data_IF_503989202024
#
_entry.id   IF_503989202024
#
_cell.length_a   1.000
_cell.length_b   1.000
_cell.length_c   1.000
_cell.angle_alpha   90.00
_cell.angle_beta   90.00
_cell.angle_gamma   90.00
#
_symmetry.space_group_name_H-M   'P 1'
#
loop_
_entity.id
_entity.type
_entity.pdbx_description
1 polymer ?
#
# COMPACT_ATOMS: atom_id res chain seq x y z
N UNK A 1 -19.13 -16.08 -10.49
CA UNK A 1 -18.83 -15.97 -8.95
C UNK A 1 -17.77 -17.05 -8.36
N UNK A 2 -16.91 -16.75 -8.10
CA UNK A 2 -15.86 -17.63 -7.33
C UNK A 2 -15.95 -18.04 -5.95
N UNK A 3 -16.18 -19.45 -6.10
CA UNK A 3 -16.32 -19.88 -4.71
C UNK A 3 -15.07 -20.32 -3.83
N UNK A 4 -14.69 -18.78 -3.30
CA UNK A 4 -13.59 -18.86 -2.71
C UNK A 4 -14.04 -17.74 -1.32
N UNK A 5 -13.59 -18.53 -0.25
CA UNK A 5 -14.20 -18.23 1.12
C UNK A 5 -13.94 -16.38 0.89
N UNK A 6 -14.02 -15.76 2.32
CA UNK A 6 -13.80 -14.39 2.54
C UNK A 6 -12.31 -14.20 2.64
N UNK A 7 -12.18 -13.02 1.62
CA UNK A 7 -11.00 -12.61 1.62
C UNK A 7 -10.32 -12.18 3.47
N UNK A 8 -11.22 -12.16 4.16
CA UNK A 8 -10.95 -11.92 5.53
C UNK A 8 -11.30 -12.79 6.67
N UNK A 9 -11.32 -12.83 8.00
CA UNK A 9 -11.50 -13.73 8.88
C UNK A 9 -12.46 -13.09 9.78
N UNK A 10 -13.22 -13.52 10.32
CA UNK A 10 -14.44 -13.25 11.43
C UNK A 10 -13.47 -11.82 11.93
N UNK A 11 -12.54 -11.25 12.25
CA UNK A 11 -11.65 -10.12 13.23
C UNK A 11 -11.70 -8.99 11.83
N UNK A 12 -11.60 -9.44 10.78
CA UNK A 12 -11.26 -8.56 9.50
C UNK A 12 -9.90 -8.61 9.04
N UNK A 13 -9.27 -9.47 9.33
CA UNK A 13 -8.23 -9.85 9.16
C UNK A 13 -7.36 -10.43 8.20
N UNK A 14 -7.05 -9.94 7.04
CA UNK A 14 -6.63 -10.69 5.59
C UNK A 14 -5.69 -12.20 6.17
N UNK A 15 -6.78 -12.76 4.99
CA UNK A 15 -6.24 -13.94 5.32
C UNK A 15 -6.13 -14.23 3.19
N UNK A 16 -6.23 -13.49 2.49
CA UNK A 16 -5.46 -14.03 1.22
C UNK A 16 -4.43 -14.40 0.85
N UNK A 17 -3.84 -14.94 0.71
CA UNK A 17 -2.83 -15.13 0.21
C UNK A 17 -2.27 -14.01 -0.97
N UNK A 18 -0.87 -13.44 -0.84
CA UNK A 18 -0.29 -12.32 -1.80
C UNK A 18 -0.61 -12.34 -3.49
N UNK A 19 -0.68 -11.61 -3.71
CA UNK A 19 -0.95 -11.59 -5.59
C UNK A 19 -2.26 -11.88 -5.57
N UNK A 20 -3.24 -12.12 -4.94
CA UNK A 20 -4.58 -12.36 -4.62
C UNK A 20 -5.29 -10.92 -4.91
N UNK A 21 -6.40 -11.06 -5.97
CA UNK A 21 -7.33 -9.77 -6.11
C UNK A 21 -8.23 -10.05 -4.83
N UNK A 22 -8.06 -8.60 -4.21
CA UNK A 22 -9.52 -8.84 -3.40
C UNK A 22 -10.79 -7.74 -4.02
N UNK A 23 -11.71 -8.79 -3.75
CA UNK A 23 -13.31 -7.92 -4.26
C UNK A 23 -13.85 -7.92 -2.58
N UNK A 24 -14.19 -6.54 -2.60
CA UNK A 24 -15.65 -6.38 -1.05
C UNK A 24 -16.42 -6.19 -1.81
N UNK A 25 -17.61 -6.10 -1.30
CA UNK A 25 -18.86 -6.10 -0.92
C UNK A 25 -19.47 -4.32 -1.27
N UNK A 26 -19.99 -3.76 -2.18
CA UNK A 26 -20.58 -2.63 -2.74
C UNK A 26 -22.02 -2.19 -2.40
N UNK A 27 -22.13 -1.10 -2.86
CA UNK A 27 -23.70 -0.95 -2.20
C UNK A 27 -24.27 -1.80 -3.70
N UNK A 28 -24.33 -2.26 -4.52
CA UNK A 28 -24.53 -3.17 -4.94
C UNK A 28 -25.13 -4.67 -4.63
N UNK A 29 -24.41 -4.91 -3.35
CA UNK A 29 -24.40 -6.16 -3.30
C UNK A 29 -25.61 -6.15 -2.13
N UNK A 30 -26.37 -7.50 -2.19
CA UNK A 30 -27.71 -7.61 -1.49
C UNK A 30 -27.07 -7.12 0.10
N UNK A 31 -26.00 -7.78 0.73
CA UNK A 31 -25.27 -7.50 1.96
C UNK A 31 -25.75 -6.43 2.68
N UNK A 32 -25.77 -6.61 4.19
CA UNK A 32 -25.87 -5.21 4.87
C UNK A 32 -24.14 -4.12 4.98
N UNK A 33 -24.01 -3.04 5.64
CA UNK A 33 -22.95 -2.13 5.66
C UNK A 33 -22.01 -2.90 7.02
N UNK A 34 -22.62 -3.91 7.78
CA UNK A 34 -21.74 -4.60 8.88
C UNK A 34 -20.82 -6.06 8.31
N UNK A 35 -21.32 -5.81 6.64
CA UNK A 35 -20.62 -7.18 6.23
C UNK A 35 -18.92 -7.60 6.47
N UNK A 36 -18.76 -8.43 6.85
CA UNK A 36 -17.28 -8.71 6.96
C UNK A 36 -16.32 -8.58 5.84
N UNK A 37 -17.02 -8.71 4.42
CA UNK A 37 -16.17 -8.26 3.77
C UNK A 37 -16.09 -6.69 3.09
N UNK A 38 -16.33 -6.05 4.20
CA UNK A 38 -15.92 -4.41 4.27
C UNK A 38 -15.10 -4.20 5.14
N UNK A 39 -14.14 -3.99 4.41
CA UNK A 39 -12.92 -3.97 6.26
C UNK A 39 -11.98 -2.47 5.05
N UNK A 40 -11.56 -2.23 4.21
CA UNK A 40 -10.86 -1.08 3.73
C UNK A 40 -11.65 -0.03 3.15
N UNK A 41 -13.19 -0.22 2.95
CA UNK A 41 -14.03 0.65 2.41
C UNK A 41 -14.49 1.44 3.56
N UNK A 42 -14.49 0.77 5.08
CA UNK A 42 -14.25 1.64 6.18
C UNK A 42 -13.60 2.45 6.55
N UNK A 43 -12.36 2.88 5.91
CA UNK A 43 -11.24 3.84 5.95
C UNK A 43 -10.31 3.50 7.33
N UNK A 44 -9.71 4.52 7.62
CA UNK A 44 -8.63 4.38 8.50
C UNK A 44 -9.20 3.93 10.09
N UNK A 45 -8.77 3.18 10.58
CA UNK A 45 -8.80 2.21 11.89
C UNK A 45 -7.98 2.09 12.81
N UNK A 46 -6.95 1.44 12.35
CA UNK A 46 -5.40 1.88 12.93
C UNK A 46 -4.54 2.28 14.22
N UNK A 47 -4.53 2.63 15.04
CA UNK A 47 -3.90 3.58 15.80
C UNK A 47 -2.42 4.00 14.96
N UNK A 48 -2.56 4.67 14.35
CA UNK A 48 -1.02 5.80 14.02
C UNK A 48 -0.94 7.18 14.07
N UNK A 49 0.49 7.00 14.16
CA UNK A 49 0.78 8.46 14.00
C UNK A 49 1.93 9.17 12.90
N UNK A 50 1.70 10.49 12.64
CA UNK A 50 2.89 10.68 11.89
C UNK A 50 4.30 11.11 13.02
N UNK A 51 5.51 11.03 12.54
CA UNK A 51 6.45 11.57 13.25
C UNK A 51 7.71 11.76 12.52
N UNK A 52 8.72 12.78 12.86
CA UNK A 52 9.84 12.87 12.03
C UNK A 52 10.76 11.87 12.63
N UNK A 53 11.74 11.54 11.83
CA UNK A 53 12.70 10.47 11.69
C UNK A 53 14.11 11.35 11.74
N UNK A 54 15.65 11.02 12.20
CA UNK A 54 16.60 11.71 12.28
C UNK A 54 17.19 11.43 10.77
N UNK A 55 16.87 10.34 9.79
CA UNK A 55 17.29 10.31 8.66
C UNK A 55 16.22 9.77 7.25
N UNK A 56 15.38 9.58 7.78
CA UNK A 56 14.43 9.27 6.71
C UNK A 56 13.09 9.89 5.80
N UNK A 57 13.58 11.72 7.01
CA UNK A 57 12.18 12.76 6.91
C UNK A 57 11.37 12.35 7.67
N UNK A 58 10.34 12.54 7.27
CA UNK A 58 8.58 12.34 8.10
C UNK A 58 8.94 9.98 7.86
N UNK A 59 7.89 10.31 8.78
CA UNK A 59 7.53 8.33 8.81
C UNK A 59 5.88 8.22 9.40
N UNK A 60 5.11 7.15 9.66
CA UNK A 60 4.28 6.48 10.37
C UNK A 60 4.82 5.34 11.32
N UNK A 61 4.31 5.40 12.65
CA UNK A 61 4.79 4.73 14.01
C UNK A 61 3.45 4.10 14.15
N UNK A 62 3.04 2.95 14.60
CA UNK A 62 1.88 2.49 15.55
C UNK A 62 1.91 3.31 17.45
N UNK A 63 0.78 3.82 17.28
CA UNK A 63 0.63 4.24 18.64
C UNK A 63 -0.02 3.11 19.69
N UNK A 64 -0.71 2.20 19.46
CA UNK A 64 -1.03 1.13 20.16
C UNK A 64 -0.46 -0.53 19.10
N UNK A 65 -0.92 -1.42 19.75
CA UNK A 65 -0.56 -2.93 19.16
C UNK A 65 -1.48 -3.19 17.89
N UNK A 66 -0.70 -3.76 16.83
CA UNK A 66 -1.97 -3.86 15.38
C UNK A 66 -1.55 -5.09 14.99
N UNK A 67 -2.14 -6.03 15.15
CA UNK A 67 -2.31 -7.28 14.83
C UNK A 67 -2.50 -7.56 13.73
N UNK A 68 -1.78 -8.52 13.22
CA UNK A 68 -1.13 -8.85 11.96
C UNK A 68 -2.52 -9.19 11.42
N UNK A 69 -2.64 -9.59 10.20
CA UNK A 69 -3.60 -9.56 9.26
C UNK A 69 -4.00 -7.96 9.20
N UNK A 70 -4.25 -7.06 10.32
CA UNK A 70 -5.33 -5.85 10.32
C UNK A 70 -4.91 -5.23 8.93
N UNK A 71 -6.08 -4.49 8.50
CA UNK A 71 -5.76 -3.76 7.73
C UNK A 71 -5.02 -2.43 8.10
N UNK A 72 -4.21 -1.61 7.72
CA UNK A 72 -3.69 -0.25 8.40
C UNK A 72 -4.17 0.68 7.85
N UNK A 73 -3.80 0.72 6.67
CA UNK A 73 -3.92 2.52 5.75
C UNK A 73 -3.96 1.60 4.20
N UNK A 74 -5.14 2.88 3.81
CA UNK A 74 -4.67 3.25 1.83
C UNK A 74 -4.02 4.01 1.61
N UNK A 75 -3.07 3.41 0.75
CA UNK A 75 -2.22 4.66 -0.33
C UNK A 75 -3.12 5.69 -1.00
N UNK A 76 -3.49 6.78 -0.87
CA UNK A 76 -4.36 7.66 -1.85
C UNK A 76 -3.43 8.84 -2.32
N UNK A 77 -3.81 9.17 -3.48
CA UNK A 77 -3.37 10.61 -3.99
C UNK A 77 -4.59 10.55 -5.33
N UNK A 78 -3.77 11.74 -6.44
CA UNK A 78 -4.31 11.84 -7.31
C UNK A 78 -4.28 10.46 -8.32
N UNK A 79 -5.06 10.19 -9.37
CA UNK A 79 -5.24 8.86 -10.07
C UNK A 79 -4.63 9.36 -11.38
N UNK A 80 -3.59 9.04 -12.05
CA UNK A 80 -2.97 9.81 -13.67
C UNK A 80 -2.44 8.57 -14.29
N UNK A 81 -2.59 9.03 -15.22
CA UNK A 81 -2.34 7.99 -16.35
C UNK A 81 -0.66 7.76 -16.70
N UNK A 82 -0.43 6.84 -17.03
CA UNK A 82 1.11 6.39 -16.55
C UNK A 82 2.29 7.33 -17.25
N UNK A 83 1.43 7.90 -18.67
CA UNK A 83 2.73 8.88 -19.39
C UNK A 83 2.80 9.85 -18.70
N UNK A 84 1.22 10.66 -17.81
CA UNK A 84 1.90 11.86 -17.16
C UNK A 84 2.41 11.16 -15.57
N UNK A 85 2.48 10.17 -15.45
CA UNK A 85 3.33 9.88 -14.01
C UNK A 85 4.83 9.49 -14.44
N UNK A 86 5.01 9.29 -15.63
CA UNK A 86 6.82 9.37 -16.27
C UNK A 86 7.30 11.00 -16.58
N UNK A 87 6.29 11.81 -16.66
CA UNK A 87 6.24 13.41 -17.24
C UNK A 87 6.78 13.84 -15.73
N UNK A 88 5.57 13.73 -14.62
CA UNK A 88 5.80 14.35 -13.69
C UNK A 88 7.45 13.90 -12.75
N UNK A 89 7.17 12.43 -13.01
CA UNK A 89 8.53 11.57 -12.23
C UNK A 89 10.09 12.24 -12.95
N UNK A 90 10.04 12.63 -13.96
CA UNK A 90 11.06 13.47 -14.62
C UNK A 90 11.51 14.29 -13.48
N UNK A 91 10.47 15.25 -13.16
CA UNK A 91 10.45 16.76 -12.29
C UNK A 91 10.68 16.03 -10.96
N UNK A 92 9.96 15.22 -10.30
CA UNK A 92 10.68 14.54 -9.09
C UNK A 92 11.62 13.71 -8.98
N UNK A 93 12.07 13.38 -9.70
CA UNK A 93 13.49 12.60 -9.48
C UNK A 93 14.94 13.60 -9.82
N UNK A 94 14.24 15.11 -9.96
CA UNK A 94 15.45 15.82 -10.30
C UNK A 94 14.98 16.44 -8.88
N UNK A 95 14.56 16.25 -7.72
CA UNK A 95 14.05 16.97 -6.52
C UNK A 95 14.44 15.86 -5.76
N UNK A 96 15.13 14.74 -5.54
CA UNK A 96 15.14 13.42 -5.10
C UNK A 96 14.09 12.86 -4.41
N UNK A 97 12.86 12.76 -4.59
CA UNK A 97 11.78 12.02 -4.15
C UNK A 97 11.05 11.88 -5.08
N UNK A 98 10.08 10.62 -4.55
CA UNK A 98 9.00 9.80 -5.29
C UNK A 98 8.05 9.27 -4.81
N UNK A 99 6.53 10.02 -4.62
CA UNK A 99 5.58 9.34 -4.40
C UNK A 99 4.50 8.74 -5.26
N UNK A 100 4.97 8.31 -6.51
CA UNK A 100 4.22 7.82 -7.40
C UNK A 100 4.03 6.20 -6.97
N UNK A 101 3.38 5.54 -7.57
CA UNK A 101 2.65 4.32 -6.66
C UNK A 101 1.65 3.51 -8.29
N UNK A 102 2.39 2.68 -9.06
CA UNK A 102 1.97 2.18 -9.69
C UNK A 102 0.41 0.76 -9.44
N UNK A 103 -0.39 1.21 -10.13
CA UNK A 103 -1.47 0.54 -10.30
C UNK A 103 -1.60 -0.79 -11.32
N UNK A 104 -0.03 -1.74 -10.90
CA UNK A 104 -0.05 -2.58 -11.76
C UNK A 104 -0.51 -4.31 -11.11
N UNK A 105 -1.27 -4.20 -10.20
CA UNK A 105 -1.24 -6.12 -9.32
C UNK A 105 -2.39 -6.79 -10.27
N UNK A 106 -3.00 -6.58 -11.35
CA UNK A 106 -3.91 -7.20 -12.27
C UNK A 106 -2.91 -7.16 -13.75
N UNK A 107 -2.40 -6.43 -13.53
CA UNK A 107 -1.39 -6.43 -15.47
C UNK A 107 -0.31 -7.29 -15.30
N UNK A 108 0.66 -7.90 -14.50
CA UNK A 108 1.60 -8.42 -13.94
C UNK A 108 1.46 -9.97 -14.56
N UNK A 109 0.17 -10.55 -14.82
CA UNK A 109 -0.35 -11.65 -15.22
C UNK A 109 0.00 -12.29 -16.70
N UNK A 110 -0.35 -10.51 -17.20
CA UNK A 110 -0.25 -10.99 -19.22
C UNK A 110 0.95 -10.00 -19.42
N UNK A 111 1.47 -9.45 -18.58
CA UNK A 111 2.45 -8.08 -19.63
C UNK A 111 1.98 -7.12 -19.95
N UNK A 112 1.05 -6.82 -19.36
CA UNK A 112 0.68 -5.42 -20.07
C UNK A 112 0.97 -4.69 -19.47
N UNK A 113 1.19 -3.45 -19.77
CA UNK A 113 1.73 -2.38 -19.43
C UNK A 113 0.71 -1.69 -18.00
N UNK A 114 1.44 -1.08 -16.93
CA UNK A 114 0.32 -0.65 -16.16
C UNK A 114 -0.23 0.77 -16.71
N UNK A 115 -1.39 1.16 -16.70
CA UNK A 115 -2.52 2.09 -17.23
C UNK A 115 -2.61 3.74 -16.27
N UNK A 116 -2.54 2.92 -14.97
CA UNK A 116 -2.48 4.02 -13.93
C UNK A 116 -1.59 3.77 -12.80
N UNK A 117 -1.33 5.16 -12.15
CA UNK A 117 -0.32 5.81 -11.43
C UNK A 117 -1.05 6.31 -10.04
N UNK A 118 -0.94 6.12 -9.00
CA UNK A 118 -1.32 7.25 -7.72
C UNK A 118 -0.22 8.06 -7.40
N UNK A 119 -0.07 9.48 -7.38
CA UNK A 119 0.36 10.50 -7.29
C UNK A 119 -0.02 11.32 -5.82
N UNK A 120 0.86 10.68 -4.49
CA UNK A 120 0.44 11.38 -3.68
C UNK A 120 1.25 12.68 -3.08
N UNK A 121 1.47 13.21 -4.03
CA UNK A 121 2.71 14.42 -3.71
C UNK A 121 1.92 15.70 -3.21
N UNK A 122 0.87 16.01 -4.04
CA UNK A 122 -0.01 17.36 -3.55
C UNK A 122 -1.12 17.08 -3.50
N UNK A 123 -2.01 15.99 -3.03
CA UNK A 123 -2.76 15.47 -3.01
C UNK A 123 -2.38 13.69 -2.28
N UNK A 124 -2.73 13.85 -0.47
CA UNK A 124 -2.24 12.83 0.06
C UNK A 124 -3.13 12.05 1.18
N UNK A 125 -2.94 10.84 1.29
CA UNK A 125 -3.23 10.31 2.71
C UNK A 125 -1.87 9.87 3.44
N UNK A 126 -1.98 9.29 4.65
CA UNK A 126 -1.23 9.60 6.07
C UNK A 126 -0.03 8.05 5.30
N UNK A 127 -0.73 7.37 4.42
CA UNK A 127 0.26 6.27 3.50
C UNK A 127 1.72 7.15 2.48
N UNK A 128 1.71 8.40 2.23
CA UNK A 128 2.20 8.80 1.91
C UNK A 128 3.92 9.26 2.59
N UNK A 129 4.00 8.55 4.24
CA UNK A 129 5.04 8.59 4.97
C UNK A 129 5.86 7.43 5.03
N UNK A 130 4.82 6.70 4.79
CA UNK A 130 5.08 4.91 4.83
C UNK A 130 6.54 4.88 4.39
N UNK A 131 7.70 4.63 5.02
CA UNK A 131 9.13 4.55 4.56
C UNK A 131 9.43 2.85 4.06
N UNK A 132 10.15 2.81 3.53
CA UNK A 132 10.69 2.03 2.75
C UNK A 132 11.90 0.94 4.01
N UNK A 133 11.32 -0.64 4.11
CA UNK A 133 12.29 -1.32 5.00
C UNK A 133 12.53 -2.61 3.62
N UNK A 134 13.57 -3.17 4.54
CA UNK A 134 14.02 -4.40 3.79
C UNK A 134 13.75 -5.83 4.37
N UNK A 135 12.78 -5.42 5.57
CA UNK A 135 12.33 -6.22 6.70
C UNK A 135 10.91 -5.74 7.30
N UNK A 136 9.87 -5.29 6.06
CA UNK A 136 9.04 -4.71 6.26
C UNK A 136 8.09 -5.42 7.28
N UNK A 137 6.99 -4.67 8.15
CA UNK A 137 5.99 -5.05 8.92
C UNK A 137 5.07 -4.60 7.99
N UNK A 138 4.84 -4.43 7.11
CA UNK A 138 3.67 -4.19 6.13
C UNK A 138 3.87 -4.42 4.68
N UNK A 139 2.21 -5.05 4.18
CA UNK A 139 2.40 -5.35 2.48
C UNK A 139 1.37 -4.79 2.18
N UNK A 140 1.16 -4.58 0.52
CA UNK A 140 0.47 -3.90 -0.38
C UNK A 140 -0.47 -5.13 -1.23
N UNK A 141 -2.09 -4.79 -0.72
CA UNK A 141 -3.07 -5.32 -1.46
C UNK A 141 -3.44 -4.59 -2.03
N UNK A 142 -4.29 -5.23 -3.76
CA UNK A 142 -5.12 -4.49 -4.43
C UNK A 142 -6.30 -5.15 -4.18
N UNK A 143 -7.23 -3.79 -3.71
CA UNK A 143 -8.79 -3.79 -3.24
C UNK A 143 -9.66 -3.10 -4.29
N UNK A 144 -10.48 -3.91 -4.89
CA UNK A 144 -11.54 -3.96 -5.81
C UNK A 144 -13.08 -3.44 -4.73
N UNK A 145 -13.62 -2.69 -4.44
CA UNK A 145 -14.43 -1.82 -4.03
C UNK A 145 -15.74 -1.66 -4.93
N UNK A 146 -15.83 -0.35 -5.19
CA UNK A 146 -17.10 0.72 -6.19
C UNK A 146 -16.86 0.43 -7.87
N UNK A 147 -15.39 -0.04 -8.01
CA UNK A 147 -14.95 -0.24 -9.15
C UNK A 147 -14.74 -1.41 -9.51
N UNK A 148 -15.08 -2.12 -10.80
CA UNK A 148 -14.76 -3.20 -11.91
C UNK A 148 -13.59 -3.10 -12.64
N UNK A 149 -13.24 -1.91 -12.66
CA UNK A 149 -12.10 -1.90 -13.86
C UNK A 149 -10.99 -2.25 -13.16
N UNK A 150 -10.41 -3.32 -13.62
CA UNK A 150 -9.30 -4.31 -12.84
C UNK A 150 -8.03 -3.43 -12.90
N UNK A 151 -8.02 -2.06 -13.69
CA UNK A 151 -7.05 -1.28 -13.44
C UNK A 151 -7.30 -0.08 -12.35
N UNK A 152 -8.32 0.41 -11.91
CA UNK A 152 -8.40 0.94 -11.01
C UNK A 152 -8.35 0.05 -9.44
N UNK A 153 -7.55 -0.92 -8.85
CA UNK A 153 -7.55 -0.70 -7.21
C UNK A 153 -7.64 0.10 -6.10
N UNK A 154 -7.91 -0.04 -5.29
CA UNK A 154 -7.15 0.76 -3.58
C UNK A 154 -6.14 -0.31 -3.81
N UNK A 155 -5.28 0.64 -3.67
CA UNK A 155 -3.60 -0.10 -2.69
C UNK A 155 -3.87 0.03 -0.99
N UNK A 156 -3.93 -1.33 -0.55
CA UNK A 156 -4.27 -1.46 0.91
C UNK A 156 -3.04 -1.83 1.69
N UNK A 157 -2.40 -1.11 2.67
CA UNK A 157 -1.88 -1.64 3.38
C UNK A 157 -1.69 -2.86 4.72
N UNK A 158 -1.72 -4.02 4.60
CA UNK A 158 -2.13 -4.73 5.89
C UNK A 158 -0.86 -4.95 6.66
N UNK A 159 -1.01 -5.44 7.96
CA UNK A 159 0.37 -5.95 8.67
C UNK A 159 0.57 -7.40 8.51
N UNK A 160 1.63 -7.70 8.48
CA UNK A 160 2.17 -9.23 8.48
C UNK A 160 2.69 -9.65 9.12
N UNK A 161 2.92 -9.29 10.27
CA UNK A 161 3.03 -9.64 11.97
C UNK A 161 2.56 -8.34 13.14
N UNK A 162 2.82 -9.24 14.33
CA UNK A 162 2.04 -8.13 15.21
C UNK A 162 3.09 -6.87 15.07
N UNK A 163 2.63 -5.34 15.00
CA UNK A 163 3.22 -4.36 15.37
C UNK A 163 3.27 -3.99 16.47
N UNK A 164 4.55 -3.79 17.29
CA UNK A 164 4.67 -3.43 18.85
C UNK A 164 4.02 -1.56 18.46
N UNK A 165 3.95 -1.11 19.66
CA UNK A 165 3.28 0.30 19.86
C UNK A 165 4.65 1.44 19.78
N UNK A 166 4.79 2.03 19.04
CA UNK A 166 6.10 2.57 18.86
C UNK A 166 6.64 2.27 17.62
N UNK A 167 6.34 1.47 17.21
CA UNK A 167 7.12 0.83 16.01
C UNK A 167 6.72 1.26 14.60
N UNK A 168 8.11 1.50 13.67
CA UNK A 168 7.60 2.19 12.62
C UNK A 168 6.56 1.39 11.88
N UNK A 169 6.10 2.08 10.82
CA UNK A 169 5.48 0.92 9.76
C UNK A 169 5.94 1.46 8.28
N UNK A 170 6.43 -0.01 7.91
CA UNK A 170 7.36 0.33 6.61
C UNK A 170 6.98 -0.76 5.54
N UNK A 171 6.91 -0.78 4.26
CA UNK A 171 7.05 -1.59 3.34
C UNK A 171 7.99 -1.50 2.08
N UNK A 172 8.05 -2.80 1.87
CA UNK A 172 9.24 -2.71 0.35
C UNK A 172 8.88 -2.21 -0.58
N UNK A 173 9.46 -0.89 -1.21
CA UNK A 173 9.43 0.03 -2.30
C UNK A 173 9.10 -1.14 -3.88
N UNK A 174 9.96 -2.20 -3.28
CA UNK A 174 10.24 -2.98 -5.14
C UNK A 174 10.64 -2.15 -6.13
N UNK A 175 11.40 -1.02 -5.32
CA UNK A 175 12.55 -0.35 -7.35
C UNK A 175 13.03 -1.27 -8.00
N UNK A 176 12.66 -1.35 -9.08
CA UNK A 176 13.70 -1.97 -10.01
C UNK A 176 14.96 -1.69 -10.15
N UNK A 177 15.93 -2.89 -10.54
CA UNK A 177 17.48 -2.58 -10.37
C UNK A 177 17.48 -2.18 -11.66
N UNK A 178 18.65 -0.83 -11.06
CA UNK A 178 19.20 -0.41 -12.23
C UNK A 178 18.67 1.29 -12.41
N UNK A 179 17.69 1.56 -11.34
CA UNK A 179 17.33 3.02 -11.20
C UNK A 179 18.59 3.73 -10.41
N UNK A 180 18.10 4.52 -9.77
CA UNK A 180 19.25 5.54 -9.26
C UNK A 180 19.95 4.62 -7.77
N UNK A 181 20.92 4.89 -7.52
CA UNK A 181 21.65 4.32 -6.65
C UNK A 181 21.68 5.78 -5.10
N UNK A 182 20.04 5.10 -4.84
CA UNK A 182 19.41 5.51 -3.25
C UNK A 182 19.82 4.72 -2.40
N UNK A 183 20.84 5.22 -1.66
CA UNK A 183 21.04 4.24 -0.08
C UNK A 183 20.21 4.05 0.87
N UNK A 184 19.75 2.76 1.10
CA UNK A 184 18.89 2.28 2.35
C UNK A 184 18.95 2.70 3.75
N UNK A 185 18.23 2.93 4.40
CA UNK A 185 18.60 3.53 5.90
C UNK A 185 17.43 2.74 6.28
N UNK A 186 17.29 1.87 6.38
CA UNK A 186 16.10 0.95 7.09
C UNK A 186 16.86 0.51 8.69
N UNK A 187 17.69 0.79 8.51
CA UNK A 187 18.42 -0.30 10.03
C UNK A 187 18.07 -1.82 9.88
N UNK A 188 17.22 -2.27 8.85
CA UNK A 188 17.51 -3.94 9.05
C UNK A 188 18.50 -5.19 9.01
N UNK A 189 18.46 -5.78 9.84
CA UNK A 189 19.91 -6.97 9.54
C UNK A 189 19.92 -7.57 8.52
N UNK A 190 18.62 -7.68 7.98
CA UNK A 190 18.75 -8.38 6.09
C UNK A 190 18.95 -6.90 5.66
N UNK A 191 19.50 -5.77 5.83
CA UNK A 191 19.14 -4.52 4.82
C UNK A 191 20.01 -4.74 3.29
N UNK A 192 19.66 -4.25 2.10
CA UNK A 192 20.22 -4.70 0.88
C UNK A 192 21.12 -3.58 0.50
N UNK A 193 21.40 -2.60 1.58
CA UNK A 193 21.69 -1.49 1.37
C UNK A 193 21.58 -0.01 0.25
N UNK A 194 20.98 -0.64 -0.53
CA UNK A 194 19.96 -0.24 -1.42
C UNK A 194 18.68 0.23 -1.76
N UNK A 195 17.91 1.37 -2.33
CA UNK A 195 16.09 0.90 -2.06
C UNK A 195 15.80 0.38 -3.48
N UNK A 196 16.38 -0.11 -4.27
CA UNK A 196 16.03 -1.31 -5.79
C UNK A 196 16.37 -3.09 -5.19
#
# INVERSE_FOLDING_TARGET
>A
MQSGGSAYDAHGRIQAPLGTPIFECNAACMCRGDCPNRIVQRGLSAPIEVFKTRYKGWAVRATALIPAGSFVVEYTGEVITTDEAERRGETYDALGFSTLFDLDAASTRNGTDCEYTIDATYKCGVARFLNHSCDPNLRQFSVWVDNVSLSLPRIAFFAIRDIAPGEELTFDYKYAEGGRNLACHCGAKNCRKWLY
#
